data_IF_781456992495
#
_entry.id   IF_781456992495
#
_cell.length_a   1.000
_cell.length_b   1.000
_cell.length_c   1.000
_cell.angle_alpha   90.00
_cell.angle_beta   90.00
_cell.angle_gamma   90.00
#
_symmetry.space_group_name_H-M   'P 1'
#
loop_
_entity.id
_entity.type
_entity.pdbx_description
1 polymer ?
#
# COMPACT_ATOMS: atom_id res chain seq x y z
N UNK A 1 22.72 -3.55 -24.47
CA UNK A 1 21.46 -3.55 -25.02
C UNK A 1 20.99 -2.00 -25.09
N UNK A 2 20.15 -1.64 -26.22
CA UNK A 2 19.72 0.41 -26.26
C UNK A 2 18.33 0.00 -26.77
N UNK A 3 17.60 0.64 -25.36
CA UNK A 3 15.83 0.96 -25.70
C UNK A 3 15.76 2.01 -26.04
N UNK A 4 14.86 2.39 -27.23
CA UNK A 4 13.89 3.60 -26.99
C UNK A 4 12.55 2.98 -26.00
N UNK A 5 12.34 3.84 -25.07
CA UNK A 5 11.26 3.62 -24.23
C UNK A 5 10.35 5.14 -25.25
N UNK A 6 9.10 5.15 -25.70
CA UNK A 6 8.35 5.59 -25.93
C UNK A 6 7.18 6.62 -24.72
N UNK A 7 6.61 5.26 -23.84
CA UNK A 7 6.42 5.81 -22.45
C UNK A 7 6.13 4.59 -21.54
N UNK A 8 6.00 4.79 -20.50
CA UNK A 8 5.76 3.62 -19.48
C UNK A 8 4.57 3.56 -18.85
N UNK A 9 3.19 2.68 -19.07
CA UNK A 9 2.14 2.47 -18.25
C UNK A 9 2.21 2.14 -16.78
N UNK A 10 1.85 2.51 -16.03
CA UNK A 10 1.53 1.98 -14.80
C UNK A 10 0.36 1.94 -14.28
N UNK A 11 -0.29 0.63 -13.92
CA UNK A 11 -1.81 0.62 -13.39
C UNK A 11 -1.72 -0.39 -12.44
N UNK A 12 -2.17 0.67 -11.10
CA UNK A 12 -2.98 0.07 -9.84
C UNK A 12 -4.30 -0.59 -10.51
N UNK A 13 -3.84 -2.25 -10.08
CA UNK A 13 -4.84 -2.93 -9.96
C UNK A 13 -6.10 -2.66 -8.77
N UNK A 14 -5.35 -2.54 -7.77
CA UNK A 14 -6.25 -2.04 -6.72
C UNK A 14 -7.10 -0.96 -6.83
N UNK A 15 -6.78 0.03 -7.56
CA UNK A 15 -7.73 0.97 -7.56
C UNK A 15 -8.06 1.63 -8.45
N UNK A 16 -7.93 0.75 -9.98
CA UNK A 16 -7.86 0.95 -11.46
C UNK A 16 -7.34 2.44 -12.02
N UNK A 17 -6.73 2.78 -11.23
CA UNK A 17 -5.91 4.36 -11.83
C UNK A 17 -4.90 3.45 -12.33
N UNK A 18 -4.66 4.61 -14.22
CA UNK A 18 -3.76 4.32 -14.92
C UNK A 18 -2.89 5.30 -15.06
N UNK A 19 -1.12 5.34 -14.86
CA UNK A 19 -0.85 6.78 -15.33
C UNK A 19 0.31 6.23 -16.52
N UNK A 20 0.55 7.16 -17.10
CA UNK A 20 1.21 7.70 -18.41
C UNK A 20 2.48 7.91 -18.06
N UNK A 21 3.49 7.82 -17.89
CA UNK A 21 5.18 8.33 -17.81
C UNK A 21 5.64 8.55 -19.54
N UNK A 22 5.42 9.80 -20.20
CA UNK A 22 6.05 9.83 -21.56
C UNK A 22 7.51 9.80 -21.09
N UNK A 23 8.37 8.96 -22.23
CA UNK A 23 9.77 9.27 -22.12
C UNK A 23 10.44 10.01 -23.74
N UNK A 24 9.91 9.19 -24.40
CA UNK A 24 10.52 9.80 -25.83
C UNK A 24 12.11 9.31 -26.24
N UNK A 25 12.73 9.00 -25.38
CA UNK A 25 13.92 8.81 -25.27
C UNK A 25 14.63 7.44 -25.39
N UNK A 26 15.79 7.28 -25.62
CA UNK A 26 16.80 6.13 -25.92
C UNK A 26 17.58 5.85 -24.19
N UNK A 27 17.47 4.76 -23.88
CA UNK A 27 18.30 4.23 -22.75
C UNK A 27 19.56 3.50 -23.45
N UNK A 28 20.31 3.82 -22.90
CA UNK A 28 21.73 3.00 -23.56
C UNK A 28 23.33 3.94 -23.70
N UNK A 29 24.24 3.22 -23.61
CA UNK A 29 25.90 4.54 -23.43
C UNK A 29 25.52 4.12 -25.19
N UNK A 30 26.42 4.97 -25.40
CA UNK A 30 26.39 5.73 -27.20
C UNK A 30 25.44 5.45 -27.87
N UNK A 31 24.18 6.02 -27.33
CA UNK A 31 22.83 6.70 -28.50
C UNK A 31 22.38 7.40 -27.53
N UNK A 32 21.31 8.91 -28.37
CA UNK A 32 20.89 9.87 -27.83
C UNK A 32 22.66 10.44 -26.84
N UNK A 33 22.17 10.51 -25.27
CA UNK A 33 22.79 11.47 -24.33
C UNK A 33 23.66 10.34 -23.55
N UNK A 34 23.62 8.88 -23.86
CA UNK A 34 24.12 7.75 -23.41
C UNK A 34 23.69 7.26 -21.93
N UNK A 35 22.17 7.96 -21.78
CA UNK A 35 22.28 7.89 -20.67
C UNK A 35 20.97 6.53 -20.28
N UNK A 36 21.23 6.00 -18.73
CA UNK A 36 20.47 4.81 -18.44
C UNK A 36 19.52 5.11 -17.65
N UNK A 37 19.17 5.86 -17.29
CA UNK A 37 17.99 6.23 -16.26
C UNK A 37 17.46 7.26 -16.80
N UNK A 38 16.45 7.43 -16.05
CA UNK A 38 15.15 8.79 -16.79
C UNK A 38 14.20 9.16 -15.58
N UNK A 39 14.14 10.70 -15.33
CA UNK A 39 12.96 10.73 -13.75
C UNK A 39 11.56 11.23 -15.05
N UNK A 40 10.39 11.11 -14.66
CA UNK A 40 9.57 10.80 -15.71
C UNK A 40 8.64 11.62 -14.82
N UNK A 41 7.53 12.21 -15.21
CA UNK A 41 6.73 12.48 -14.18
C UNK A 41 5.24 12.24 -14.88
N UNK A 42 4.32 11.36 -13.73
CA UNK A 42 2.98 10.29 -14.40
C UNK A 42 2.01 11.21 -15.04
N UNK A 43 1.38 10.92 -15.74
CA UNK A 43 -0.17 11.38 -15.78
C UNK A 43 -1.27 10.74 -15.50
N UNK A 44 -2.24 11.02 -15.14
CA UNK A 44 -3.36 10.24 -14.63
C UNK A 44 -4.13 10.34 -15.67
N UNK A 45 -4.62 9.06 -16.28
CA UNK A 45 -5.07 8.66 -17.31
C UNK A 45 -6.77 8.97 -16.38
N UNK A 46 -7.48 9.78 -16.81
CA UNK A 46 -9.14 9.80 -16.60
C UNK A 46 -9.50 8.68 -17.97
N UNK A 47 -10.27 7.78 -17.37
CA UNK A 47 -10.52 6.83 -18.57
C UNK A 47 -11.28 7.85 -20.24
N UNK A 48 -10.55 7.42 -20.98
CA UNK A 48 -11.52 7.97 -22.27
C UNK A 48 -11.88 6.85 -22.99
N UNK A 49 -13.04 6.71 -23.43
CA UNK A 49 -13.12 5.55 -24.62
C UNK A 49 -12.66 5.49 -25.80
N UNK A 50 -11.59 5.04 -26.84
CA UNK A 50 -11.63 5.08 -27.92
C UNK A 50 -10.39 5.20 -27.92
N UNK A 51 -9.09 4.96 -27.48
CA UNK A 51 -8.18 4.51 -28.67
C UNK A 51 -7.29 3.16 -28.99
N UNK A 52 -7.71 2.53 -29.72
CA UNK A 52 -7.35 1.39 -30.35
C UNK A 52 -6.41 0.76 -29.40
N UNK A 53 -6.74 -0.31 -28.62
CA UNK A 53 -6.08 -1.38 -27.46
C UNK A 53 -5.12 -1.80 -28.31
N UNK A 54 -4.10 -1.53 -28.93
CA UNK A 54 -2.73 -3.00 -29.34
C UNK A 54 -2.77 -3.77 -27.88
N UNK A 55 -2.91 -4.83 -27.66
CA UNK A 55 -2.68 -5.35 -26.50
C UNK A 55 -1.36 -5.46 -25.80
N UNK A 56 -1.16 -4.59 -25.10
CA UNK A 56 0.16 -4.23 -23.97
C UNK A 56 0.30 -5.18 -23.26
N UNK A 57 0.63 -6.56 -23.56
CA UNK A 57 1.40 -7.55 -22.94
C UNK A 57 2.26 -7.03 -22.18
N UNK A 58 2.13 -7.19 -20.76
CA UNK A 58 2.45 -7.01 -19.80
C UNK A 58 4.03 -7.82 -19.92
N UNK A 59 4.63 -7.98 -19.81
CA UNK A 59 5.64 -8.95 -19.88
C UNK A 59 5.53 -9.83 -18.58
N UNK A 60 5.88 -11.25 -18.16
CA UNK A 60 5.69 -12.45 -17.39
C UNK A 60 6.72 -11.66 -16.21
N UNK A 61 6.03 -10.79 -15.06
CA UNK A 61 6.76 -10.17 -13.58
C UNK A 61 8.41 -10.92 -13.75
N UNK A 62 8.83 -10.55 -14.39
CA UNK A 62 10.49 -10.90 -13.73
C UNK A 62 10.87 -10.27 -12.09
N UNK A 63 11.25 -10.92 -10.88
CA UNK A 63 11.59 -10.73 -9.98
C UNK A 63 12.60 -9.53 -10.62
N UNK A 64 11.86 -8.19 -9.75
CA UNK A 64 13.21 -7.20 -9.57
C UNK A 64 13.90 -8.02 -8.82
N UNK A 65 15.47 -7.40 -8.55
CA UNK A 65 16.53 -8.13 -8.05
C UNK A 65 16.03 -7.27 -6.38
N UNK A 66 15.91 -8.08 -5.69
CA UNK A 66 15.29 -8.01 -4.20
C UNK A 66 16.19 -7.35 -3.82
N UNK A 67 16.23 -5.90 -3.63
CA UNK A 67 16.91 -5.74 -2.68
C UNK A 67 16.24 -6.28 -1.40
N UNK A 68 17.39 -6.93 -0.65
CA UNK A 68 17.72 -7.72 0.57
C UNK A 68 17.41 -6.77 1.22
N UNK A 69 16.51 -6.98 1.81
CA UNK A 69 15.66 -6.51 3.08
C UNK A 69 16.59 -7.34 4.11
N UNK A 70 16.84 -6.75 4.84
CA UNK A 70 17.98 -7.40 5.62
C UNK A 70 16.91 -7.69 6.79
N UNK A 71 16.72 -8.94 6.50
CA UNK A 71 15.66 -9.50 7.04
C UNK A 71 17.15 -9.90 8.57
N UNK A 72 16.74 -9.23 9.09
CA UNK A 72 16.91 -9.72 10.44
C UNK A 72 15.64 -9.75 11.14
N UNK A 73 15.74 -11.57 11.17
CA UNK A 73 14.73 -12.01 11.70
C UNK A 73 15.17 -12.01 13.02
N UNK A 74 15.29 -10.61 14.07
CA UNK A 74 15.41 -10.37 15.09
C UNK A 74 14.12 -11.46 15.65
N UNK A 75 14.94 -12.85 16.27
CA UNK A 75 13.42 -13.53 16.81
C UNK A 75 12.53 -12.23 17.78
N UNK A 76 11.08 -12.91 17.71
CA UNK A 76 10.09 -12.65 18.70
C UNK A 76 10.22 -12.16 19.59
N UNK A 77 11.42 -12.76 20.44
CA UNK A 77 11.25 -12.93 22.24
C UNK A 77 11.94 -11.58 22.83
N UNK A 78 12.33 -11.14 22.27
CA UNK A 78 13.13 -9.86 22.68
C UNK A 78 12.69 -7.86 22.62
N UNK A 79 11.92 -7.94 22.02
CA UNK A 79 10.79 -6.47 21.83
C UNK A 79 10.47 -6.56 23.23
N UNK A 80 10.52 -5.26 24.07
CA UNK A 80 9.76 -5.05 25.44
C UNK A 80 8.55 -4.67 24.48
N UNK A 81 7.68 -5.44 25.44
CA UNK A 81 5.76 -5.13 25.06
C UNK A 81 5.34 -4.04 25.95
N UNK A 82 5.48 -2.95 24.42
CA UNK A 82 5.09 -1.44 24.74
C UNK A 82 3.89 -1.54 25.03
N UNK A 83 3.75 -0.12 25.98
CA UNK A 83 2.78 0.39 26.68
C UNK A 83 1.70 1.32 25.98
N UNK A 84 0.53 0.86 26.55
CA UNK A 84 -0.59 1.69 25.73
C UNK A 84 0.29 3.10 25.33
N UNK A 85 0.99 3.92 25.76
CA UNK A 85 1.04 5.02 26.03
C UNK A 85 2.27 5.88 25.16
N UNK A 86 3.05 4.58 25.04
CA UNK A 86 4.06 4.42 24.00
C UNK A 86 3.62 4.11 22.81
N UNK A 87 2.94 3.60 23.01
CA UNK A 87 1.94 3.01 21.13
C UNK A 87 1.06 4.19 20.88
N UNK A 88 0.49 4.91 21.40
CA UNK A 88 -0.23 6.43 21.06
C UNK A 88 1.42 7.34 20.84
N UNK A 89 1.95 7.40 21.52
CA UNK A 89 3.16 7.95 21.12
C UNK A 89 3.75 7.95 19.79
N UNK A 90 3.91 6.77 19.22
CA UNK A 90 4.37 6.42 18.13
C UNK A 90 3.67 6.20 16.97
N UNK A 91 2.33 5.95 17.01
CA UNK A 91 1.00 6.68 16.55
C UNK A 91 1.24 7.98 16.02
N UNK A 92 1.12 9.04 16.85
CA UNK A 92 1.37 10.15 16.78
C UNK A 92 2.55 10.97 16.29
N UNK A 93 3.63 10.18 16.56
CA UNK A 93 4.98 10.52 15.91
C UNK A 93 5.26 10.29 14.29
N UNK A 94 4.33 9.31 13.87
CA UNK A 94 4.24 8.51 12.44
C UNK A 94 3.49 9.63 12.06
N UNK A 95 2.51 9.74 12.11
CA UNK A 95 1.38 10.77 12.15
C UNK A 95 2.00 12.42 11.70
N UNK A 96 2.93 12.56 12.79
CA UNK A 96 2.65 14.06 12.63
C UNK A 96 4.42 13.94 11.93
N UNK A 97 4.86 13.08 11.44
CA UNK A 97 5.77 12.72 10.34
C UNK A 97 5.47 13.15 9.05
N UNK A 98 4.35 12.47 8.98
CA UNK A 98 3.49 12.63 7.68
C UNK A 98 2.99 14.30 7.44
N UNK A 99 2.44 14.38 8.38
CA UNK A 99 2.00 16.01 8.00
C UNK A 99 3.28 16.65 7.92
N UNK A 100 4.30 17.09 8.61
CA UNK A 100 5.31 17.92 8.47
C UNK A 100 6.03 17.63 6.96
N UNK A 101 5.96 16.34 6.13
CA UNK A 101 6.39 15.82 5.01
C UNK A 101 5.31 16.93 4.38
N UNK A 102 4.34 16.92 4.25
CA UNK A 102 3.26 17.53 3.37
C UNK A 102 3.27 19.30 3.45
N UNK A 103 3.73 19.30 4.55
CA UNK A 103 3.93 21.07 4.85
C UNK A 103 5.44 21.68 4.19
N UNK A 104 6.26 20.23 3.94
CA UNK A 104 7.34 20.73 3.34
C UNK A 104 7.12 20.93 1.75
N UNK A 105 7.94 21.97 0.97
CA UNK A 105 8.31 22.31 -0.34
C UNK A 105 8.33 21.28 -1.23
N UNK A 106 7.93 20.59 -2.04
CA UNK A 106 7.77 19.28 -2.78
C UNK A 106 9.57 18.95 -2.88
N UNK A 107 10.12 19.95 -3.56
CA UNK A 107 11.69 19.74 -3.54
C UNK A 107 12.52 19.33 -2.25
N UNK A 108 11.96 20.09 -1.13
CA UNK A 108 13.21 19.31 -0.09
C UNK A 108 12.02 17.96 1.10
N UNK A 109 10.92 17.53 -0.03
CA UNK A 109 10.57 16.36 0.81
C UNK A 109 11.24 14.86 0.97
N UNK A 110 11.27 14.60 1.90
CA UNK A 110 11.72 12.94 2.29
C UNK A 110 10.81 12.64 1.65
N UNK A 111 11.48 10.55 1.78
CA UNK A 111 10.19 9.63 1.04
C UNK A 111 9.43 9.38 1.86
N UNK A 112 8.16 9.64 1.57
CA UNK A 112 7.32 9.09 1.63
C UNK A 112 6.81 7.50 2.31
N UNK A 113 7.44 7.32 1.16
CA UNK A 113 7.81 6.04 1.63
C UNK A 113 8.41 5.18 2.95
N UNK A 114 9.08 5.78 3.61
CA UNK A 114 10.12 5.85 4.60
C UNK A 114 9.13 5.81 5.58
N UNK A 115 8.98 6.96 5.35
CA UNK A 115 7.34 7.65 6.60
C UNK A 115 5.92 6.79 6.53
N UNK A 116 5.53 6.29 5.66
CA UNK A 116 4.79 4.90 5.80
C UNK A 116 4.87 3.48 6.09
N UNK A 117 6.19 2.95 5.16
CA UNK A 117 6.81 1.71 5.68
C UNK A 117 7.89 1.46 6.43
N UNK A 118 8.33 2.60 7.07
CA UNK A 118 10.01 2.28 7.59
C UNK A 118 9.67 1.68 8.83
N UNK A 119 10.67 1.39 9.90
CA UNK A 119 10.27 0.67 10.67
C UNK A 119 9.80 1.84 12.17
N UNK A 120 9.93 3.10 11.91
CA UNK A 120 9.33 3.82 13.14
C UNK A 120 7.69 4.22 11.66
N UNK A 121 7.28 3.80 10.85
CA UNK A 121 6.38 4.25 10.14
C UNK A 121 5.06 4.20 10.35
N UNK A 122 4.16 4.58 9.45
CA UNK A 122 2.59 4.32 10.07
C UNK A 122 2.59 3.13 10.45
N UNK A 123 3.08 2.41 9.57
CA UNK A 123 2.52 0.77 9.49
C UNK A 123 2.77 0.24 11.08
N UNK A 124 4.19 0.17 11.13
CA UNK A 124 4.80 0.07 12.18
C UNK A 124 4.19 0.36 13.22
N UNK A 125 3.74 1.12 13.19
CA UNK A 125 3.23 2.07 14.70
C UNK A 125 1.56 1.48 14.85
N UNK A 126 0.62 1.22 13.66
CA UNK A 126 -0.84 0.53 13.62
C UNK A 126 -0.41 -0.91 13.70
N UNK A 127 0.77 -1.34 13.27
CA UNK A 127 1.04 -3.17 13.76
C UNK A 127 1.08 -3.13 15.39
N UNK A 128 1.36 -2.70 15.90
CA UNK A 128 1.48 -2.32 17.45
C UNK A 128 0.24 -2.12 18.58
N UNK A 129 -0.20 -1.44 17.97
CA UNK A 129 -1.37 -1.10 17.95
C UNK A 129 -2.73 -2.20 18.35
N UNK A 130 -2.96 -2.94 16.85
CA UNK A 130 -3.23 -4.45 16.67
C UNK A 130 -2.90 -5.07 17.30
N UNK A 131 -1.59 -5.40 17.70
CA UNK A 131 -1.08 -6.42 18.32
C UNK A 131 -0.84 -6.08 20.03
N UNK A 132 -0.78 -5.21 20.39
CA UNK A 132 -1.55 -5.02 21.70
C UNK A 132 -2.88 -5.42 22.18
N UNK A 133 -3.42 -5.32 21.11
CA UNK A 133 -5.07 -5.54 21.28
C UNK A 133 -5.32 -7.46 20.91
N UNK A 134 -4.46 -7.83 20.09
CA UNK A 134 -4.61 -9.46 20.35
C UNK A 134 -4.20 -10.06 21.42
N UNK A 135 -5.56 -10.76 21.80
CA UNK A 135 -5.15 -12.18 23.34
C UNK A 135 -5.25 -13.25 22.82
N UNK A 136 -3.54 -13.48 21.98
CA UNK A 136 -3.49 -15.23 21.86
C UNK A 136 -4.20 -15.97 22.61
N UNK A 137 -5.31 -16.87 22.70
CA UNK A 137 -6.02 -17.93 23.72
C UNK A 137 -4.94 -19.36 23.47
N UNK A 138 -3.65 -19.35 22.24
CA UNK A 138 -3.47 -20.83 22.01
C UNK A 138 -1.90 -20.09 21.68
N UNK A 139 -1.17 -21.19 23.01
CA UNK A 139 0.55 -21.00 22.52
C UNK A 139 1.21 -21.14 21.32
N UNK A 140 0.55 -21.42 20.17
CA UNK A 140 1.24 -22.26 19.03
C UNK A 140 0.53 -21.74 17.43
N UNK A 141 -0.71 -20.59 17.84
CA UNK A 141 -0.99 -19.78 16.40
C UNK A 141 -0.92 -18.67 16.05
N UNK A 142 0.14 -18.30 15.32
CA UNK A 142 0.48 -17.36 14.32
C UNK A 142 -0.57 -16.33 14.39
N UNK A 143 -1.39 -15.34 14.74
CA UNK A 143 -2.43 -14.22 14.78
C UNK A 143 -1.73 -12.86 14.02
N UNK A 144 -2.33 -12.87 12.75
CA UNK A 144 -2.01 -12.30 11.75
C UNK A 144 -2.72 -11.04 11.75
N UNK A 145 -2.77 -10.19 11.76
CA UNK A 145 -3.93 -8.31 11.76
C UNK A 145 -5.06 -9.25 10.87
N UNK A 146 -3.93 -9.87 9.42
CA UNK A 146 -5.24 -9.98 8.15
C UNK A 146 -6.02 -10.52 8.56
N UNK A 147 -5.47 -11.87 9.72
CA UNK A 147 -7.01 -13.03 9.97
C UNK A 147 -7.98 -12.17 10.58
N UNK A 148 -7.90 -11.08 11.07
CA UNK A 148 -8.62 -10.15 11.75
C UNK A 148 -9.82 -9.49 10.90
N UNK A 149 -8.88 -8.71 9.74
CA UNK A 149 -9.96 -8.09 8.75
C UNK A 149 -10.29 -8.51 7.64
N UNK A 150 -9.76 -10.15 7.43
CA UNK A 150 -10.82 -11.15 6.66
C UNK A 150 -12.15 -11.25 7.52
N UNK A 151 -11.99 -11.52 8.92
CA UNK A 151 -13.23 -11.76 9.77
C UNK A 151 -13.91 -10.19 9.37
N UNK A 152 -13.74 -8.98 9.75
CA UNK A 152 -14.21 -8.19 10.11
C UNK A 152 -14.93 -8.12 8.59
N UNK A 153 -14.64 -8.11 7.57
CA UNK A 153 -14.86 -8.24 5.83
C UNK A 153 -16.26 -8.94 6.15
N UNK A 154 -16.25 -10.45 6.66
CA UNK A 154 -17.26 -11.14 6.13
C UNK A 154 -18.03 -10.70 7.50
N UNK A 155 -17.75 -10.36 8.46
CA UNK A 155 -19.50 -9.83 9.18
C UNK A 155 -19.40 -8.22 8.66
N UNK A 156 -19.42 -7.55 8.08
CA UNK A 156 -20.04 -6.19 7.28
C UNK A 156 -20.63 -7.12 6.05
N UNK A 157 -20.32 -7.59 5.34
CA UNK A 157 -20.70 -8.75 3.78
C UNK A 157 -21.99 -8.83 4.73
N UNK A 158 -22.02 -9.79 5.65
CA UNK A 158 -23.26 -10.66 6.19
C UNK A 158 -24.42 -9.73 6.78
N UNK A 159 -23.96 -8.42 6.90
CA UNK A 159 -24.95 -7.51 7.85
C UNK A 159 -25.72 -6.81 6.65
N UNK A 160 -24.51 -6.31 5.19
CA UNK A 160 -25.28 -5.85 3.94
C UNK A 160 -26.61 -6.77 3.93
N UNK A 161 -26.33 -8.17 4.16
CA UNK A 161 -27.30 -9.31 3.38
C UNK A 161 -28.47 -8.75 4.14
N UNK A 162 -28.44 -8.46 5.36
CA UNK A 162 -29.50 -8.92 5.90
C UNK A 162 -30.77 -7.43 6.51
N UNK A 163 -30.56 -6.33 6.10
CA UNK A 163 -30.84 -4.61 6.22
C UNK A 163 -31.22 -4.64 4.94
N UNK A 164 -33.09 -3.96 4.94
CA UNK A 164 -33.76 -2.84 4.06
C UNK A 164 -33.23 -1.73 4.85
N UNK A 165 -32.28 -1.40 5.42
CA UNK A 165 -32.14 -0.13 5.90
C UNK A 165 -31.70 0.99 5.15
N UNK A 166 -32.33 2.10 5.26
CA UNK A 166 -31.43 3.53 4.92
C UNK A 166 -30.21 3.83 5.40
N UNK A 167 -29.03 4.29 4.15
CA UNK A 167 -27.75 3.75 4.03
C UNK A 167 -26.98 4.99 5.08
N UNK A 168 -27.36 4.52 6.58
CA UNK A 168 -26.28 5.23 7.25
C UNK A 168 -24.87 5.41 6.61
N UNK A 169 -23.85 6.92 7.52
CA UNK A 169 -22.62 6.89 6.89
C UNK A 169 -21.65 5.74 7.47
N UNK A 170 -22.50 4.71 8.24
CA UNK A 170 -21.33 3.39 8.57
C UNK A 170 -21.14 2.06 7.37
N UNK A 171 -22.42 2.01 6.68
CA UNK A 171 -22.72 1.10 5.55
C UNK A 171 -21.51 1.95 4.56
N UNK A 172 -21.76 2.97 4.51
CA UNK A 172 -20.68 3.19 3.61
C UNK A 172 -19.01 3.22 3.51
N UNK A 173 -18.79 3.16 4.86
CA UNK A 173 -17.53 3.09 5.18
C UNK A 173 -17.17 1.50 5.09
N UNK A 174 -18.07 0.37 5.66
CA UNK A 174 -17.97 -0.90 5.59
C UNK A 174 -17.65 -1.63 4.58
N UNK A 175 -18.68 -0.68 3.15
CA UNK A 175 -18.97 -1.32 1.91
C UNK A 175 -17.44 -0.61 1.39
N UNK A 176 -16.79 0.56 1.33
CA UNK A 176 -15.00 0.73 1.12
C UNK A 176 -14.51 -0.15 1.76
N UNK A 177 -14.45 -0.29 2.95
CA UNK A 177 -13.46 -1.36 4.18
C UNK A 177 -13.68 -2.58 2.88
N UNK A 178 -14.59 -3.64 2.85
CA UNK A 178 -15.12 -4.42 1.92
C UNK A 178 -13.82 -4.53 0.72
N UNK A 179 -14.50 -3.47 -0.07
CA UNK A 179 -14.28 -3.11 -1.27
C UNK A 179 -12.67 -3.56 -1.47
N UNK A 180 -11.58 -2.71 -0.59
CA UNK A 180 -10.07 -2.80 -0.39
C UNK A 180 -9.66 -4.20 -0.17
N UNK A 181 -10.46 -4.68 1.15
CA UNK A 181 -9.55 -6.38 1.47
C UNK A 181 -9.95 -6.91 0.46
N UNK A 182 -11.26 -7.21 -0.12
CA UNK A 182 -11.42 -7.71 -1.73
C UNK A 182 -10.44 -7.83 -2.58
N UNK A 183 -9.75 -6.29 -3.50
CA UNK A 183 -9.41 -6.32 -4.38
C UNK A 183 -7.99 -6.11 -3.77
N UNK A 184 -7.59 -6.28 -2.27
CA UNK A 184 -6.00 -7.02 -2.10
C UNK A 184 -6.30 -8.33 -2.18
N UNK A 185 -7.16 -8.88 -1.82
CA UNK A 185 -6.91 -10.47 -1.74
C UNK A 185 -6.99 -11.24 -3.01
N UNK A 186 -7.93 -10.38 -3.95
CA UNK A 186 -7.40 -10.81 -5.56
C UNK A 186 -5.97 -10.12 -6.39
N UNK A 187 -5.10 -9.91 -5.47
CA UNK A 187 -4.59 -9.06 -6.14
C UNK A 187 -3.41 -10.33 -6.99
N UNK A 188 -3.21 -10.37 -7.59
CA UNK A 188 -1.68 -11.78 -8.29
C UNK A 188 -0.59 -11.87 -7.93
N UNK A 189 -0.24 -10.60 -7.07
CA UNK A 189 1.55 -10.90 -6.13
C UNK A 189 0.94 -11.29 -5.10
N UNK A 190 1.36 -13.08 -4.72
CA UNK A 190 1.86 -13.33 -3.48
C UNK A 190 2.79 -12.36 -2.41
N UNK A 191 1.89 -11.51 -1.86
CA UNK A 191 2.98 -10.72 -1.07
C UNK A 191 2.99 -10.91 0.69
N UNK A 192 2.16 -11.56 1.12
CA UNK A 192 1.94 -12.32 2.58
C UNK A 192 0.85 -11.51 3.14
N UNK A 193 0.00 -12.13 4.52
CA UNK A 193 -0.45 -11.35 5.09
C UNK A 193 0.49 -9.82 5.79
N UNK A 194 1.07 -9.89 6.04
CA UNK A 194 1.98 -8.81 6.15
C UNK A 194 2.26 -7.39 5.97
N UNK A 195 2.39 -8.38 4.68
CA UNK A 195 2.35 -7.36 2.90
C UNK A 195 0.74 -6.55 2.37
N UNK A 196 -0.28 -7.58 2.49
CA UNK A 196 -1.41 -7.14 2.44
C UNK A 196 -1.94 -5.83 3.79
N UNK A 197 -1.84 -6.74 4.74
CA UNK A 197 -1.70 -5.11 5.98
C UNK A 197 -1.06 -3.82 5.74
N UNK A 198 -0.24 -4.15 5.60
CA UNK A 198 0.79 -3.02 4.80
C UNK A 198 0.11 -2.00 3.81
N UNK A 199 -0.31 -3.09 2.40
CA UNK A 199 -1.18 -2.46 1.32
C UNK A 199 -2.34 -1.76 1.70
N UNK A 200 -3.07 -2.16 3.00
CA UNK A 200 -4.45 -1.45 3.50
C UNK A 200 -4.24 -0.43 3.86
N UNK A 201 -2.97 -0.53 4.44
CA UNK A 201 -2.58 0.99 5.31
C UNK A 201 -2.28 2.14 4.28
N UNK A 202 -1.28 1.55 3.57
CA UNK A 202 -1.05 2.80 2.41
C UNK A 202 -2.08 3.27 1.77
N UNK A 203 -3.02 1.80 1.16
CA UNK A 203 -4.44 2.88 0.24
C UNK A 203 -5.22 3.81 0.94
N UNK A 204 -5.26 3.37 2.22
CA UNK A 204 -6.03 3.84 3.43
C UNK A 204 -5.86 5.11 3.94
N UNK A 205 -4.53 5.31 3.88
CA UNK A 205 -3.65 6.54 4.09
C UNK A 205 -3.88 7.77 2.63
N UNK A 206 -3.44 6.84 1.42
CA UNK A 206 -3.52 7.62 -0.20
C UNK A 206 -4.80 8.24 -0.14
N UNK A 207 -6.22 7.32 0.12
CA UNK A 207 -7.49 7.73 -0.01
C UNK A 207 -7.98 8.68 1.03
N UNK A 208 -7.46 8.87 2.09
CA UNK A 208 -7.78 9.19 3.23
C UNK A 208 -9.08 8.53 3.80
N UNK A 209 -8.99 7.34 3.98
CA UNK A 209 -9.91 6.05 4.37
C UNK A 209 -9.66 5.78 5.51
N UNK A 210 -8.16 5.63 6.40
CA UNK A 210 -7.61 4.71 7.32
C UNK A 210 -8.47 5.01 8.55
N UNK A 211 -9.06 6.71 9.11
CA UNK A 211 -9.65 6.64 10.02
C UNK A 211 -11.18 6.52 9.64
N UNK A 212 -11.47 5.94 8.92
CA UNK A 212 -12.87 5.78 8.48
C UNK A 212 -13.10 3.98 8.60
N UNK A 213 -11.87 3.19 9.02
CA UNK A 213 -11.88 1.51 9.09
C UNK A 213 -11.23 1.21 10.67
#
# INVERSE_FOLDING_TARGET
AKWLVEYVMVRNEITGHTYKFPCGRWLGKGIDDGSLERVLVGELLTSQPEVDERPCRTPPLQQSPSVIRRLVTISPNNKPKLNTGQIQESIGEAVNGIVKHFHKPEKERGSLTLLLCGECGLVSALEQAFQHGFKSPRLFKNVFIWDFLEKAQTYYETLEQNELVPEENWHTRARNFCRFVTAINNTPRNIGKDGKFQMLVCLGARDHLLHHW
#
